data_IF_495377950563
#
_entry.id   IF_495377950563
#
_cell.length_a   1.000
_cell.length_b   1.000
_cell.length_c   1.000
_cell.angle_alpha   90.00
_cell.angle_beta   90.00
_cell.angle_gamma   90.00
#
_symmetry.space_group_name_H-M   'P 1'
#
loop_
_entity.id
_entity.type
_entity.pdbx_description
1 polymer ?
#
# COMPACT_ATOMS: atom_id res chain seq x y z
N UNK A 1 1.32 -0.75 18.28
CA UNK A 1 0.25 -1.07 18.22
C UNK A 1 -0.76 -0.31 17.98
N UNK A 2 -2.30 -1.20 17.92
CA UNK A 2 -3.29 -0.23 17.85
C UNK A 2 -3.84 0.48 19.13
N UNK A 3 -3.97 1.60 19.28
CA UNK A 3 -4.40 2.52 20.94
C UNK A 3 -6.42 2.37 21.01
N UNK A 4 -6.52 1.85 22.20
CA UNK A 4 -7.57 2.17 22.15
C UNK A 4 -8.12 3.81 23.28
N UNK A 5 -9.21 4.99 22.25
CA UNK A 5 -9.14 6.27 22.90
C UNK A 5 -10.08 6.01 24.36
N UNK A 6 -9.38 6.06 25.45
CA UNK A 6 -10.15 6.41 26.65
C UNK A 6 -11.35 6.61 27.14
N UNK A 7 -11.31 7.67 26.63
CA UNK A 7 -12.63 9.06 26.53
C UNK A 7 -14.20 7.95 25.42
N UNK A 8 -13.93 6.79 24.63
CA UNK A 8 -14.13 6.19 23.62
C UNK A 8 -15.44 4.93 23.82
N UNK A 9 -16.41 4.76 23.79
CA UNK A 9 -16.83 3.07 24.08
C UNK A 9 -15.70 1.88 23.48
N UNK A 10 -15.69 1.28 24.58
CA UNK A 10 -14.97 -0.01 24.48
C UNK A 10 -15.64 -0.80 22.66
N UNK A 11 -14.30 -1.22 22.24
CA UNK A 11 -14.86 -2.42 20.84
C UNK A 11 -15.04 -3.43 20.64
N UNK A 12 -16.51 -3.27 21.64
CA UNK A 12 -17.22 -4.57 21.86
C UNK A 12 -18.68 -4.85 21.51
N UNK A 13 -18.76 -3.39 20.17
CA UNK A 13 -20.18 -3.14 19.40
C UNK A 13 -21.26 -3.14 20.40
N UNK A 14 -22.36 -2.82 20.05
CA UNK A 14 -23.93 -2.39 20.48
C UNK A 14 -24.28 -0.86 19.83
N UNK A 15 -25.66 -1.01 20.23
CA UNK A 15 -26.30 0.10 20.32
C UNK A 15 -25.72 1.96 20.87
N UNK A 16 -25.67 2.67 20.43
CA UNK A 16 -25.25 3.74 20.97
C UNK A 16 -23.80 3.58 22.02
N UNK A 17 -23.01 2.92 20.73
CA UNK A 17 -21.48 2.50 20.96
C UNK A 17 -20.76 3.73 19.83
N UNK A 18 -19.64 3.94 19.79
CA UNK A 18 -18.76 4.84 19.31
C UNK A 18 -17.23 4.33 19.86
N UNK A 19 -16.81 3.46 19.36
CA UNK A 19 -15.52 3.04 19.72
C UNK A 19 -14.45 4.21 18.72
N UNK A 20 -13.01 4.23 19.30
CA UNK A 20 -11.89 5.27 18.50
C UNK A 20 -11.12 4.36 18.73
N UNK A 21 -10.05 3.81 17.61
CA UNK A 21 -9.23 2.90 17.60
C UNK A 21 -7.94 4.02 16.54
N UNK A 22 -6.58 4.32 17.76
CA UNK A 22 -5.95 5.18 16.92
C UNK A 22 -4.57 4.29 16.79
N UNK A 23 -3.95 4.50 15.77
CA UNK A 23 -2.77 3.79 15.35
C UNK A 23 -1.98 4.50 14.13
N UNK A 24 -0.58 4.40 14.62
CA UNK A 24 0.29 5.35 14.05
C UNK A 24 0.82 5.34 12.30
N UNK A 25 0.97 6.16 11.46
CA UNK A 25 1.24 6.34 10.12
C UNK A 25 2.80 6.65 9.89
N UNK A 26 3.33 5.50 9.29
CA UNK A 26 4.40 5.75 8.51
C UNK A 26 5.98 5.10 9.52
N UNK A 27 4.99 4.56 10.71
CA UNK A 27 6.48 3.58 11.15
C UNK A 27 7.13 2.64 10.32
N UNK A 28 8.49 2.70 9.98
CA UNK A 28 9.35 1.56 9.18
C UNK A 28 9.04 0.18 9.90
N UNK A 29 8.84 -0.06 10.94
CA UNK A 29 9.04 -0.65 11.98
C UNK A 29 7.87 -2.01 11.74
N UNK A 30 6.49 -1.07 11.62
CA UNK A 30 4.76 -1.35 11.19
C UNK A 30 3.95 -0.70 10.70
N UNK A 31 3.66 -1.71 9.36
CA UNK A 31 2.54 -0.95 8.90
C UNK A 31 1.48 -0.04 9.74
N UNK A 32 1.01 -0.66 10.46
CA UNK A 32 -0.56 -0.24 11.31
C UNK A 32 -1.46 -0.04 10.63
N UNK A 33 -1.39 2.02 10.73
CA UNK A 33 -2.40 2.26 10.12
C UNK A 33 -2.46 3.02 9.00
N UNK A 34 -0.99 2.67 8.32
CA UNK A 34 -0.26 3.81 7.42
C UNK A 34 -1.12 3.16 5.75
N UNK A 35 -2.10 2.22 6.12
CA UNK A 35 -2.72 1.84 4.22
C UNK A 35 -4.26 2.62 4.79
N UNK A 36 -4.70 3.33 5.60
CA UNK A 36 -6.16 4.04 5.78
C UNK A 36 -6.09 4.76 5.34
N UNK A 37 -5.10 5.48 4.82
CA UNK A 37 -5.34 6.25 3.49
C UNK A 37 -5.60 6.09 2.21
N UNK A 38 -5.60 5.17 2.25
CA UNK A 38 -6.41 3.97 0.62
C UNK A 38 -7.99 3.52 0.42
N UNK A 39 -8.88 3.00 2.21
CA UNK A 39 -9.47 3.11 2.21
C UNK A 39 -10.82 3.81 1.97
N UNK A 40 -11.89 3.19 1.10
CA UNK A 40 -12.73 4.24 0.73
C UNK A 40 -14.17 3.82 1.61
N UNK A 41 -15.40 4.39 1.14
CA UNK A 41 -16.66 4.12 1.34
C UNK A 41 -17.17 3.25 1.01
N UNK A 42 -18.18 2.33 1.86
CA UNK A 42 -18.33 0.95 1.47
C UNK A 42 -17.53 0.07 1.44
N UNK A 43 -15.95 0.26 2.12
CA UNK A 43 -14.58 -0.63 2.66
C UNK A 43 -15.32 -1.38 3.80
N UNK A 44 -15.17 -2.44 3.83
CA UNK A 44 -14.81 -3.22 5.06
C UNK A 44 -13.78 -2.95 5.73
N UNK A 45 -14.04 -3.18 7.22
CA UNK A 45 -13.09 -3.75 8.09
C UNK A 45 -13.50 -4.44 9.17
N UNK A 46 -12.91 -5.02 9.94
CA UNK A 46 -13.16 -6.08 11.71
C UNK A 46 -12.02 -5.82 12.07
N UNK A 47 -13.53 -5.87 13.63
CA UNK A 47 -13.02 -6.05 14.63
C UNK A 47 -12.99 -7.59 15.29
N UNK A 48 -11.66 -7.67 15.88
CA UNK A 48 -11.89 -9.12 16.52
C UNK A 48 -11.53 -8.84 18.23
N UNK A 49 -12.38 -9.30 18.62
CA UNK A 49 -12.81 -8.96 20.35
C UNK A 49 -13.17 -10.17 20.75
N UNK A 50 -12.26 -10.92 21.81
CA UNK A 50 -12.97 -12.16 22.39
C UNK A 50 -12.73 -12.79 21.28
N UNK A 51 -13.88 -14.05 21.00
CA UNK A 51 -14.59 -14.84 20.25
C UNK A 51 -15.51 -14.54 19.43
N UNK A 52 -15.23 -13.24 19.21
CA UNK A 52 -16.24 -12.41 18.13
C UNK A 52 -15.82 -11.44 16.51
N UNK A 53 -15.94 -12.00 15.39
CA UNK A 53 -15.90 -10.69 14.94
C UNK A 53 -16.80 -9.97 14.44
N UNK A 54 -16.29 -8.67 14.64
CA UNK A 54 -17.61 -7.63 14.29
C UNK A 54 -17.29 -6.89 13.00
N UNK A 55 -18.04 -6.97 11.85
CA UNK A 55 -17.98 -5.99 10.72
C UNK A 55 -18.60 -4.99 10.92
N UNK A 56 -17.67 -3.79 10.13
CA UNK A 56 -17.79 -2.54 10.17
C UNK A 56 -17.41 -1.94 8.43
N UNK A 57 -18.95 -0.80 8.01
CA UNK A 57 -18.49 -0.71 6.86
C UNK A 57 -18.41 0.86 6.96
N UNK A 58 -17.09 1.12 6.38
CA UNK A 58 -17.44 2.96 5.81
C UNK A 58 -18.44 2.90 5.34
N UNK A 59 -18.84 4.16 5.90
CA UNK A 59 -19.72 5.23 5.79
C UNK A 59 -19.00 7.05 6.09
N UNK A 60 -18.01 7.53 6.28
CA UNK A 60 -17.33 8.26 6.66
C UNK A 60 -15.79 8.47 6.58
N UNK A 61 -15.32 9.20 5.72
CA UNK A 61 -13.83 9.46 5.43
C UNK A 61 -14.03 11.03 6.12
N UNK A 62 -12.88 11.48 6.98
CA UNK A 62 -13.07 13.13 7.19
C UNK A 62 -11.27 13.08 7.34
N UNK A 63 -10.60 14.38 7.11
CA UNK A 63 -9.52 15.19 7.72
C UNK A 63 -10.19 15.85 8.47
N UNK A 64 -9.77 16.56 10.15
CA UNK A 64 -9.71 17.54 11.14
C UNK A 64 -8.72 17.71 11.26
N UNK A 65 -8.83 18.58 12.60
CA UNK A 65 -7.45 18.78 13.46
C UNK A 65 -7.45 18.05 14.36
N UNK A 66 -6.46 17.82 14.81
CA UNK A 66 -6.06 16.97 16.14
C UNK A 66 -7.48 17.10 17.45
N UNK A 67 -7.71 18.44 17.96
CA UNK A 67 -8.55 18.94 18.68
C UNK A 67 -10.25 18.52 18.58
N UNK A 68 -10.05 18.36 17.36
CA UNK A 68 -11.82 18.29 16.36
C UNK A 68 -12.34 16.75 16.75
N UNK A 69 -12.77 16.51 17.82
CA UNK A 69 -13.77 15.67 18.26
C UNK A 69 -15.57 15.22 17.96
N UNK A 70 -15.80 16.04 17.59
CA UNK A 70 -16.92 16.39 17.11
C UNK A 70 -17.88 14.85 16.54
N UNK A 71 -17.00 14.60 15.50
CA UNK A 71 -17.36 13.29 14.79
C UNK A 71 -16.98 11.69 15.36
N UNK A 72 -16.61 12.18 16.53
CA UNK A 72 -16.04 11.17 17.12
C UNK A 72 -17.46 10.88 18.58
N UNK A 73 -18.49 11.60 18.99
CA UNK A 73 -19.37 11.52 19.21
C UNK A 73 -20.25 10.28 19.25
N UNK A 74 -21.07 9.71 20.49
CA UNK A 74 -21.97 9.11 20.43
C UNK A 74 -23.06 9.24 20.03
N UNK A 75 -23.22 8.45 18.80
CA UNK A 75 -25.35 8.64 17.95
C UNK A 75 -25.77 7.90 18.31
N UNK A 76 -27.19 8.01 18.83
CA UNK A 76 -28.27 7.09 19.69
C UNK A 76 -29.04 5.93 18.13
N UNK A 77 -28.77 5.39 18.88
CA UNK A 77 -29.08 4.20 17.99
C UNK A 77 -27.88 3.35 17.55
N UNK A 78 -26.95 4.05 16.99
CA UNK A 78 -25.70 3.55 16.41
C UNK A 78 -24.67 2.77 17.05
N UNK A 79 -24.09 1.65 16.12
CA UNK A 79 -22.73 1.16 16.57
C UNK A 79 -22.04 1.45 15.63
N UNK A 80 -20.88 2.45 16.25
CA UNK A 80 -20.04 3.10 15.41
C UNK A 80 -18.26 2.43 15.74
N UNK A 81 -17.34 2.44 14.74
CA UNK A 81 -15.96 2.13 15.02
C UNK A 81 -15.38 3.23 13.93
N UNK A 82 -14.98 4.23 14.66
CA UNK A 82 -13.74 5.56 14.16
C UNK A 82 -12.35 4.78 14.24
N UNK A 83 -11.47 4.60 13.22
CA UNK A 83 -9.96 4.45 13.02
C UNK A 83 -9.75 5.56 12.82
N UNK A 84 -8.34 6.15 13.23
CA UNK A 84 -7.76 7.24 13.40
C UNK A 84 -6.04 7.23 13.57
N UNK A 85 -5.97 8.30 12.41
CA UNK A 85 -4.10 8.38 11.93
C UNK A 85 -3.74 9.93 11.88
N UNK A 86 -2.79 9.90 12.17
CA UNK A 86 -2.09 11.06 11.57
C UNK A 86 -2.09 11.28 9.56
N UNK A 87 -2.32 12.73 9.73
CA UNK A 87 -1.99 13.11 7.98
C UNK A 87 -1.74 14.74 8.23
N UNK A 88 -1.33 14.67 6.68
CA UNK A 88 -0.63 14.28 5.69
C UNK A 88 0.77 13.34 6.10
N UNK A 89 1.29 12.10 5.46
CA UNK A 89 2.16 11.76 5.83
C UNK A 89 3.36 12.20 6.37
N UNK A 90 4.62 12.55 7.11
CA UNK A 90 5.47 12.97 7.27
C UNK A 90 5.15 14.69 8.17
N UNK A 91 3.94 15.30 8.09
CA UNK A 91 3.58 16.06 8.56
C UNK A 91 2.84 16.03 9.76
N UNK A 92 1.88 15.42 9.77
CA UNK A 92 0.81 14.76 10.71
C UNK A 92 0.13 16.25 11.93
N UNK A 93 0.09 17.16 10.70
CA UNK A 93 -0.59 18.08 11.29
C UNK A 93 -1.86 18.23 11.84
N UNK A 94 -2.92 16.94 10.82
CA UNK A 94 -4.12 16.50 10.72
C UNK A 94 -4.61 15.32 11.33
N UNK A 95 -6.04 14.93 11.31
CA UNK A 95 -6.30 13.37 11.57
C UNK A 95 -7.31 13.05 11.02
N UNK A 96 -6.73 11.73 10.76
CA UNK A 96 -7.46 11.02 8.94
C UNK A 96 -8.87 9.92 10.09
N UNK A 97 -9.56 10.38 9.99
CA UNK A 97 -10.95 9.61 10.62
C UNK A 97 -11.43 8.68 9.60
N UNK A 98 -11.63 7.69 9.42
CA UNK A 98 -12.50 6.47 8.88
C UNK A 98 -13.22 5.92 9.92
N UNK A 99 -15.09 6.15 9.37
CA UNK A 99 -15.67 5.62 10.27
C UNK A 99 -16.46 4.43 10.13
N UNK A 100 -16.84 3.70 10.54
CA UNK A 100 -17.15 2.39 9.93
C UNK A 100 -18.51 2.30 10.62
N UNK A 101 -19.95 1.98 10.12
CA UNK A 101 -20.85 1.63 10.75
C UNK A 101 -21.17 0.08 10.25
N UNK A 102 -21.82 -0.44 11.90
CA UNK A 102 -21.97 -1.97 12.08
C UNK A 102 -22.79 -2.48 10.74
N UNK A 103 -22.02 -4.21 10.41
CA UNK A 103 -23.09 -4.25 9.36
C UNK A 103 -22.75 -5.81 9.66
N UNK A 104 -23.61 -6.68 9.27
CA UNK A 104 -23.74 -8.28 9.13
C UNK A 104 -22.30 -8.55 9.28
N UNK A 105 -21.56 -9.36 9.45
CA UNK A 105 -20.31 -10.04 9.41
C UNK A 105 -20.35 -11.50 8.82
N UNK A 106 -19.90 -11.33 7.51
CA UNK A 106 -20.07 -12.98 6.68
C UNK A 106 -18.69 -13.32 6.23
N UNK A 107 -18.47 -14.28 7.11
CA UNK A 107 -16.79 -15.24 6.77
C UNK A 107 -16.00 -15.03 5.02
N UNK A 108 -17.27 -14.96 4.35
CA UNK A 108 -16.57 -15.13 2.98
C UNK A 108 -16.15 -13.93 2.54
N UNK A 109 -16.72 -12.86 3.12
CA UNK A 109 -16.25 -10.99 3.12
C UNK A 109 -14.92 -11.10 3.25
N UNK A 110 -14.69 -11.68 4.82
CA UNK A 110 -13.30 -11.31 5.33
C UNK A 110 -12.17 -12.17 4.73
N UNK A 111 -12.19 -12.99 3.74
CA UNK A 111 -11.25 -14.07 3.52
C UNK A 111 -11.33 -13.53 1.91
N UNK A 112 -12.42 -12.37 1.64
CA UNK A 112 -12.01 -12.09 -0.05
C UNK A 112 -11.15 -10.68 0.23
N UNK A 113 -10.66 -9.73 1.72
CA UNK A 113 -10.42 -8.57 1.79
C UNK A 113 -8.64 -9.34 2.00
N UNK A 114 -7.82 -9.58 0.98
CA UNK A 114 -6.99 -9.43 0.99
C UNK A 114 -5.97 -8.50 0.97
N UNK A 115 -4.78 -8.32 2.01
CA UNK A 115 -3.90 -7.32 2.47
C UNK A 115 -3.60 -6.98 1.01
N UNK A 116 -3.98 -5.54 0.41
CA UNK A 116 -2.57 -5.28 -0.85
C UNK A 116 -1.98 -5.03 -0.68
N UNK A 117 -1.06 -5.70 -0.85
CA UNK A 117 0.20 -6.55 -0.86
C UNK A 117 1.21 -5.83 -2.00
N UNK A 118 0.73 -4.12 -1.77
CA UNK A 118 1.75 -3.19 -2.99
C UNK A 118 3.54 -3.63 -2.89
N UNK A 119 3.74 -4.55 -2.26
CA UNK A 119 5.39 -5.29 -2.32
C UNK A 119 5.02 -5.78 -3.75
N UNK A 120 4.02 -7.00 -3.91
CA UNK A 120 4.32 -7.65 -5.09
C UNK A 120 3.99 -6.73 -6.09
N UNK A 121 3.40 -5.21 -6.55
CA UNK A 121 3.22 -4.88 -7.64
C UNK A 121 4.22 -4.27 -7.90
N UNK A 122 5.09 -3.66 -6.68
CA UNK A 122 6.41 -2.92 -7.07
C UNK A 122 7.26 -4.01 -7.36
N UNK A 123 7.92 -5.12 -6.58
CA UNK A 123 8.89 -5.92 -7.10
C UNK A 123 8.53 -6.61 -8.46
N UNK A 124 7.31 -6.88 -9.29
CA UNK A 124 6.87 -6.95 -10.59
C UNK A 124 7.75 -6.22 -11.70
N UNK A 125 7.32 -4.51 -10.94
CA UNK A 125 7.83 -3.83 -11.88
C UNK A 125 9.55 -3.41 -11.79
N UNK A 126 9.82 -3.87 -10.86
CA UNK A 126 11.38 -3.78 -10.60
C UNK A 126 11.99 -5.17 -11.07
N UNK A 127 11.46 -6.08 -11.26
CA UNK A 127 12.17 -7.25 -12.17
C UNK A 127 11.75 -7.14 -13.77
N UNK A 128 10.93 -6.36 -13.90
CA UNK A 128 10.88 -5.92 -15.57
C UNK A 128 11.97 -5.30 -16.05
N UNK A 129 11.76 -4.04 -14.83
CA UNK A 129 13.13 -3.21 -15.36
C UNK A 129 14.40 -3.72 -15.46
N UNK A 130 15.03 -4.50 -14.32
CA UNK A 130 16.29 -5.27 -14.35
C UNK A 130 16.38 -5.96 -15.55
N UNK A 131 15.69 -7.00 -16.35
CA UNK A 131 15.04 -7.53 -17.38
C UNK A 131 15.78 -6.75 -18.63
N UNK A 132 14.83 -5.60 -18.53
CA UNK A 132 15.28 -4.80 -20.28
C UNK A 132 16.25 -4.37 -19.91
N UNK A 133 17.20 -3.71 -18.29
CA UNK A 133 18.93 -3.47 -18.64
C UNK A 133 19.42 -4.35 -19.06
N UNK A 134 19.18 -5.81 -18.09
CA UNK A 134 19.99 -6.56 -19.08
C UNK A 134 20.22 -6.67 -20.43
N UNK A 135 18.68 -7.11 -20.93
CA UNK A 135 18.81 -7.15 -22.42
C UNK A 135 19.31 -6.08 -23.15
N UNK A 136 19.13 -4.88 -22.57
CA UNK A 136 20.38 -3.63 -23.29
C UNK A 136 21.56 -3.84 -23.03
N UNK A 137 22.27 -4.41 -22.17
CA UNK A 137 23.36 -4.53 -21.80
C UNK A 137 24.20 -5.96 -22.67
N UNK A 138 23.30 -6.86 -23.41
CA UNK A 138 23.39 -7.50 -23.95
C UNK A 138 23.75 -7.75 -25.60
N UNK A 139 22.31 -6.59 -25.58
CA UNK A 139 22.58 -6.21 -27.04
C UNK A 139 23.99 -5.33 -27.55
N UNK A 140 24.18 -4.43 -26.35
CA UNK A 140 25.79 -3.55 -26.82
C UNK A 140 26.72 -4.84 -26.47
N UNK A 141 27.01 -5.58 -25.92
CA UNK A 141 27.96 -6.45 -26.12
C UNK A 141 28.28 -7.34 -27.29
N UNK A 142 26.96 -7.57 -27.55
CA UNK A 142 26.85 -8.65 -28.80
C UNK A 142 27.17 -7.70 -30.05
N UNK A 143 26.55 -6.11 -30.31
CA UNK A 143 26.95 -5.42 -31.27
C UNK A 143 28.51 -5.17 -31.67
N UNK A 144 28.87 -4.91 -30.20
CA UNK A 144 30.55 -4.22 -29.96
C UNK A 144 31.33 -5.76 -30.61
N UNK A 145 30.70 -7.16 -30.21
CA UNK A 145 31.67 -8.36 -30.91
C UNK A 145 31.27 -8.35 -32.51
N UNK A 146 30.01 -8.17 -32.97
CA UNK A 146 30.20 -8.37 -34.39
C UNK A 146 30.37 -7.21 -34.85
N UNK A 147 30.86 -5.89 -34.79
CA UNK A 147 31.59 -4.66 -34.98
C UNK A 147 32.99 -5.02 -35.12
N UNK A 148 33.75 -5.48 -33.93
CA UNK A 148 34.91 -5.87 -34.09
C UNK A 148 35.52 -6.94 -35.26
N UNK A 149 34.36 -8.05 -34.86
CA UNK A 149 34.23 -9.04 -36.28
C UNK A 149 34.35 -8.55 -37.81
N UNK A 150 33.71 -7.60 -37.94
CA UNK A 150 33.73 -6.87 -39.43
C UNK A 150 34.84 -6.29 -39.35
N UNK A 151 35.25 -5.49 -38.51
CA UNK A 151 36.55 -4.39 -38.46
C UNK A 151 37.91 -5.86 -38.97
N UNK A 152 37.94 -6.82 -38.56
CA UNK A 152 39.16 -7.79 -38.56
C UNK A 152 38.84 -7.83 -40.09
N UNK A 153 37.89 -8.45 -40.64
CA UNK A 153 38.06 -9.08 -41.84
C UNK A 153 38.06 -7.91 -42.67
N UNK A 154 37.30 -6.61 -42.61
CA UNK A 154 37.92 -5.66 -43.75
C UNK A 154 39.59 -5.26 -43.41
N UNK A 155 40.21 -5.65 -42.20
CA UNK A 155 41.74 -5.23 -42.03
C UNK A 155 42.38 -6.36 -43.14
N UNK A 156 41.52 -7.84 -42.90
CA UNK A 156 42.15 -9.04 -43.41
C UNK A 156 42.15 -8.51 -45.42
N UNK A 157 41.13 -7.95 -45.75
CA UNK A 157 40.75 -8.34 -47.06
C UNK A 157 41.47 -6.86 -47.59
N UNK A 158 42.19 -5.54 -46.90
CA UNK A 158 42.88 -4.71 -46.66
C UNK A 158 44.32 -5.24 -47.44
N UNK A 159 45.16 -6.31 -46.57
CA UNK A 159 45.63 -6.75 -46.30
C UNK A 159 46.44 -8.00 -47.97
N UNK A 160 45.48 -8.69 -47.75
CA UNK A 160 45.29 -9.25 -49.57
C UNK A 160 45.24 -8.72 -50.38
N UNK A 161 45.09 -7.67 -50.61
CA UNK A 161 44.64 -6.47 -51.64
C UNK A 161 46.53 -5.80 -51.86
N UNK A 162 46.97 -5.29 -50.78
CA UNK A 162 48.52 -4.81 -51.05
C UNK A 162 49.24 -6.12 -51.02
N UNK A 163 49.26 -7.68 -51.28
CA UNK A 163 50.25 -8.57 -51.30
C UNK A 163 49.55 -9.04 -52.71
N UNK A 164 48.80 -8.85 -53.12
CA UNK A 164 48.61 -9.29 -54.91
C UNK A 164 49.27 -8.40 -55.84
N UNK A 165 49.61 -6.73 -55.09
CA UNK A 165 50.10 -5.58 -56.05
C UNK A 165 52.19 -5.83 -55.67
N UNK A 166 52.75 -6.48 -55.50
CA UNK A 166 54.07 -7.17 -55.36
C UNK A 166 54.62 -8.27 -56.38
#
# INVERSE_FOLDING_TARGET
>A
GVGHLAASSIPVGGKNTHSVLTGHTGLSSAKLFTDLTEMKKDDLFFIHVLDQTLAYKVDQISVVKPEDTEKLQIIDGKDYVTLVTCTPYGVNDHRLLVRGARTKYEKTQESSIRPRNKDSQWMGTYKRAIAIGLAIVMALVLSGKVYQKLRRKKAEKIRQKEGETK
#
